data_IF_425531062295
#
_entry.id   IF_425531062295
#
_cell.length_a   1.000
_cell.length_b   1.000
_cell.length_c   1.000
_cell.angle_alpha   90.00
_cell.angle_beta   90.00
_cell.angle_gamma   90.00
#
_symmetry.space_group_name_H-M   'P 1'
#
loop_
_entity.id
_entity.type
_entity.pdbx_description
1 polymer ?
#
# COMPACT_ATOMS: atom_id res chain seq x y z
N UNK A 1 -7.28 10.46 15.93
CA UNK A 1 -7.99 11.38 16.66
C UNK A 1 -8.91 11.76 15.66
N UNK A 2 -10.50 12.66 16.30
CA UNK A 2 -11.55 12.81 15.51
C UNK A 2 -11.18 14.15 14.14
N UNK A 3 -10.02 14.42 14.67
CA UNK A 3 -9.29 15.89 13.37
C UNK A 3 -8.35 16.29 14.69
N UNK A 4 -7.35 16.70 13.59
CA UNK A 4 -6.25 17.31 14.26
C UNK A 4 -6.12 18.76 15.24
N UNK A 5 -5.53 18.55 16.05
CA UNK A 5 -5.12 20.13 16.95
C UNK A 5 -4.74 21.25 16.78
N UNK A 6 -5.74 22.31 16.62
CA UNK A 6 -4.55 23.50 15.79
C UNK A 6 -4.32 24.36 16.85
N UNK A 7 -3.16 24.82 16.52
CA UNK A 7 -2.12 25.37 17.16
C UNK A 7 -2.84 27.19 18.00
N UNK A 8 -3.84 27.19 17.35
CA UNK A 8 -4.03 28.64 17.93
C UNK A 8 -5.25 28.26 19.04
N UNK A 9 -4.89 28.79 20.89
CA UNK A 9 -5.25 28.32 21.85
C UNK A 9 -6.56 29.70 21.81
N UNK A 10 -7.82 29.64 21.79
CA UNK A 10 -8.54 30.89 21.49
C UNK A 10 -9.89 30.12 22.46
N UNK A 11 -9.50 30.78 23.78
CA UNK A 11 -10.59 31.02 25.22
C UNK A 11 -11.09 28.80 24.80
N UNK A 12 -10.45 28.14 26.31
CA UNK A 12 -10.80 27.02 26.60
C UNK A 12 -11.44 26.01 25.89
N UNK A 13 -11.47 25.79 24.51
CA UNK A 13 -11.26 24.76 23.57
C UNK A 13 -9.75 25.16 22.31
N UNK A 14 -9.35 23.95 22.46
CA UNK A 14 -8.34 24.04 21.04
C UNK A 14 -9.25 23.56 19.80
N UNK A 15 -9.73 24.08 19.27
CA UNK A 15 -10.07 24.22 17.94
C UNK A 15 -9.22 23.22 17.19
N UNK A 16 -10.33 22.63 16.43
CA UNK A 16 -9.65 21.21 15.42
C UNK A 16 -9.12 21.82 14.21
N UNK A 17 -8.20 21.51 13.01
CA UNK A 17 -7.89 21.62 12.47
C UNK A 17 -8.90 20.67 11.08
N UNK A 18 -9.74 21.50 10.64
CA UNK A 18 -11.27 20.63 9.79
C UNK A 18 -10.07 20.05 8.29
N UNK A 19 -8.92 19.64 7.81
CA UNK A 19 -8.74 19.52 7.34
C UNK A 19 -7.69 18.62 6.88
N UNK A 20 -7.23 18.37 8.30
CA UNK A 20 -6.44 17.02 8.83
C UNK A 20 -6.48 16.68 9.98
N UNK A 21 -6.09 15.37 9.91
CA UNK A 21 -6.33 14.10 10.96
C UNK A 21 -5.12 13.53 11.29
N UNK A 22 -4.87 13.61 12.48
CA UNK A 22 -3.55 13.23 13.14
C UNK A 22 -3.68 11.14 13.44
N UNK A 23 -3.55 10.67 12.94
CA UNK A 23 -2.55 8.87 13.05
C UNK A 23 -1.44 8.84 13.64
N UNK A 24 -2.14 8.03 14.86
CA UNK A 24 -0.78 7.43 15.95
C UNK A 24 -0.66 5.75 15.37
N UNK A 25 0.70 5.39 15.34
CA UNK A 25 0.70 4.04 15.61
C UNK A 25 1.86 3.95 16.11
N UNK A 26 1.13 2.76 17.00
CA UNK A 26 2.21 1.96 18.03
C UNK A 26 2.78 0.35 18.16
N UNK A 27 3.50 -0.08 17.20
CA UNK A 27 3.84 -1.39 17.35
C UNK A 27 4.87 -2.13 19.12
N UNK A 28 4.04 -2.27 19.47
CA UNK A 28 4.66 -3.06 21.00
C UNK A 28 4.89 -4.52 20.96
N UNK A 29 6.16 -4.43 21.59
CA UNK A 29 6.53 -6.57 22.05
C UNK A 29 5.63 -6.85 22.99
N UNK A 30 5.09 -8.01 22.71
CA UNK A 30 4.52 -9.19 23.36
C UNK A 30 5.27 -9.90 24.30
N UNK A 31 4.89 -10.15 26.00
CA UNK A 31 5.41 -10.67 26.70
C UNK A 31 5.41 -11.98 26.40
N UNK A 32 6.29 -12.61 26.59
CA UNK A 32 7.03 -13.74 26.27
C UNK A 32 5.83 -14.78 26.98
N UNK A 33 5.83 -15.81 26.31
CA UNK A 33 4.83 -16.68 26.78
C UNK A 33 5.31 -18.07 27.56
N UNK A 34 6.36 -18.23 27.39
CA UNK A 34 7.27 -19.33 28.24
C UNK A 34 8.61 -18.43 29.19
N UNK A 35 9.51 -19.08 29.66
CA UNK A 35 10.75 -18.72 30.28
C UNK A 35 11.58 -18.28 28.95
N UNK A 36 12.33 -17.14 28.70
CA UNK A 36 13.06 -16.60 27.81
C UNK A 36 14.20 -16.81 27.96
N UNK A 37 15.37 -17.67 27.15
CA UNK A 37 17.21 -17.17 27.91
C UNK A 37 17.25 -16.04 27.97
N UNK A 38 17.09 -15.63 26.84
CA UNK A 38 17.40 -13.99 26.53
C UNK A 38 17.09 -13.01 27.77
N UNK A 39 15.55 -13.25 27.95
CA UNK A 39 15.60 -12.12 29.11
C UNK A 39 16.43 -12.36 30.16
N UNK A 40 15.97 -13.80 30.90
CA UNK A 40 17.03 -14.46 31.71
C UNK A 40 18.22 -13.49 32.06
N UNK A 41 19.16 -13.77 31.29
CA UNK A 41 20.52 -12.97 30.96
C UNK A 41 20.64 -11.50 31.03
N UNK A 42 19.78 -10.87 30.36
CA UNK A 42 19.22 -9.51 30.90
C UNK A 42 18.94 -9.11 32.42
N UNK A 43 18.06 -9.99 32.53
CA UNK A 43 18.13 -9.91 34.18
C UNK A 43 19.17 -10.06 34.98
N UNK A 44 20.31 -10.88 34.76
CA UNK A 44 21.42 -11.23 35.52
C UNK A 44 22.37 -10.40 35.15
N UNK A 45 22.57 -9.76 34.10
CA UNK A 45 23.21 -9.03 33.69
C UNK A 45 22.96 -7.46 34.57
N UNK A 46 21.62 -7.02 34.36
CA UNK A 46 21.44 -5.55 35.19
C UNK A 46 20.64 -6.00 36.30
N UNK A 47 21.26 -6.80 37.81
CA UNK A 47 20.19 -7.12 38.78
C UNK A 47 19.75 -6.18 39.58
N UNK A 48 19.70 -4.71 39.03
CA UNK A 48 19.11 -3.53 39.70
C UNK A 48 17.89 -3.29 38.74
N UNK A 49 17.58 -4.10 37.88
CA UNK A 49 16.25 -3.50 36.78
C UNK A 49 15.64 -4.85 36.69
N UNK A 50 14.53 -4.43 37.42
CA UNK A 50 13.14 -5.71 38.33
C UNK A 50 12.69 -6.11 37.11
N UNK A 51 12.40 -5.50 36.06
CA UNK A 51 12.01 -5.96 34.93
C UNK A 51 12.57 -5.83 33.40
N UNK A 52 14.26 -6.86 33.71
CA UNK A 52 14.83 -7.08 32.78
C UNK A 52 14.18 -7.54 31.04
N UNK A 53 13.98 -7.28 30.23
CA UNK A 53 13.55 -7.40 28.83
C UNK A 53 14.43 -7.79 27.63
N UNK A 54 14.87 -8.97 26.98
CA UNK A 54 15.33 -8.95 26.05
C UNK A 54 14.57 -8.17 24.58
N UNK A 55 15.36 -7.77 23.82
CA UNK A 55 14.87 -7.18 22.86
C UNK A 55 13.63 -7.62 21.54
N UNK A 56 13.35 -8.47 21.67
CA UNK A 56 12.30 -9.16 21.20
C UNK A 56 11.34 -8.97 22.24
N UNK A 57 11.13 -8.82 23.60
CA UNK A 57 10.03 -9.05 24.21
C UNK A 57 9.93 -7.58 24.95
N UNK A 58 11.01 -6.71 24.44
CA UNK A 58 11.51 -5.69 25.12
C UNK A 58 10.81 -4.07 24.58
N UNK A 59 10.44 -3.92 23.15
CA UNK A 59 10.43 -2.55 22.31
C UNK A 59 9.28 -2.08 22.09
N UNK A 60 9.54 -0.83 22.18
CA UNK A 60 8.20 -0.32 21.50
C UNK A 60 8.34 0.46 19.86
N UNK A 61 7.83 0.61 19.08
CA UNK A 61 8.07 1.59 17.86
C UNK A 61 7.04 2.46 17.74
N UNK A 62 6.88 3.36 17.61
CA UNK A 62 6.06 5.04 17.74
C UNK A 62 6.19 5.69 16.66
N UNK A 63 4.90 5.70 15.86
CA UNK A 63 5.16 6.96 14.35
C UNK A 63 3.81 7.87 14.42
N UNK A 64 3.91 9.12 14.23
CA UNK A 64 2.89 9.82 14.18
C UNK A 64 2.93 10.43 12.40
N UNK A 65 1.16 10.57 11.66
CA UNK A 65 1.73 11.35 10.56
C UNK A 65 0.24 11.78 10.59
N UNK A 66 -0.28 12.71 9.73
CA UNK A 66 -1.01 13.58 9.24
C UNK A 66 -1.82 12.91 7.77
N UNK A 67 -3.13 13.03 8.02
CA UNK A 67 -3.82 12.65 6.35
C UNK A 67 -4.75 13.70 6.23
N UNK A 68 -5.01 13.88 5.02
CA UNK A 68 -5.65 15.13 4.59
C UNK A 68 -6.88 14.00 4.03
N UNK A 69 -8.25 15.38 3.70
CA UNK A 69 -9.51 14.86 2.94
C UNK A 69 -9.19 14.76 1.20
N UNK A 70 -9.73 13.62 0.76
CA UNK A 70 -10.79 12.59 1.51
C UNK A 70 -9.88 11.53 2.28
N UNK A 71 -9.93 11.45 3.84
CA UNK A 71 -9.52 11.12 4.54
C UNK A 71 -9.30 9.25 4.27
N UNK A 72 -8.53 8.63 4.26
CA UNK A 72 -7.90 7.51 3.66
C UNK A 72 -9.05 6.21 4.67
N UNK A 73 -9.21 5.33 4.08
CA UNK A 73 -10.17 4.06 4.76
C UNK A 73 -9.52 3.81 5.62
N UNK A 74 -9.73 3.10 6.78
CA UNK A 74 -9.18 2.24 7.72
C UNK A 74 -9.15 0.68 7.64
N UNK A 75 -8.29 -0.12 7.05
CA UNK A 75 -8.58 -1.57 6.64
C UNK A 75 -7.55 -2.05 7.30
N UNK A 76 -7.57 -2.94 8.65
CA UNK A 76 -6.99 -3.68 9.58
C UNK A 76 -6.59 -4.70 8.93
N UNK A 77 -7.26 -5.74 8.09
CA UNK A 77 -7.59 -6.62 7.78
C UNK A 77 -6.45 -7.12 6.44
N UNK A 78 -6.47 -5.88 5.92
CA UNK A 78 -5.54 -5.62 4.53
C UNK A 78 -4.01 -5.67 4.74
N UNK A 79 -4.19 -3.94 6.12
CA UNK A 79 -3.22 -3.34 6.43
C UNK A 79 -1.96 -4.19 6.70
N UNK A 80 -2.78 -5.32 7.77
CA UNK A 80 -1.25 -6.31 8.69
C UNK A 80 -1.87 -7.86 8.32
N UNK A 81 -2.08 -7.99 6.91
CA UNK A 81 -2.68 -9.06 6.10
C UNK A 81 -1.30 -10.29 6.00
N UNK A 82 -0.13 -9.10 5.77
CA UNK A 82 0.97 -9.45 6.16
C UNK A 82 2.19 -9.68 7.07
N UNK A 83 2.24 -10.71 7.67
CA UNK A 83 3.15 -10.49 8.91
C UNK A 83 4.81 -9.63 9.03
N UNK A 84 4.66 -9.33 10.08
CA UNK A 84 5.43 -7.78 10.88
C UNK A 84 5.27 -7.06 9.50
N UNK A 85 4.53 -6.82 8.86
CA UNK A 85 4.44 -5.56 7.94
C UNK A 85 2.86 -4.90 7.78
N UNK A 86 3.01 -3.75 8.31
CA UNK A 86 1.99 -2.71 8.09
C UNK A 86 2.32 -1.51 6.86
N UNK A 87 0.71 -1.49 6.49
CA UNK A 87 0.59 -0.88 4.89
C UNK A 87 0.01 0.37 5.65
N UNK A 88 0.25 1.60 5.09
CA UNK A 88 0.27 2.64 6.02
C UNK A 88 -0.39 3.57 4.61
N UNK A 89 -1.57 4.47 4.52
CA UNK A 89 -1.90 5.03 3.92
C UNK A 89 -1.69 6.38 4.30
N UNK A 90 -0.65 7.39 3.66
CA UNK A 90 -0.32 9.02 4.41
C UNK A 90 -1.21 9.76 3.83
N UNK A 91 -1.98 9.50 2.92
CA UNK A 91 -2.71 10.26 1.71
C UNK A 91 -2.10 10.55 0.31
N UNK A 92 -1.05 10.49 0.52
CA UNK A 92 0.47 10.78 -0.72
C UNK A 92 0.59 9.90 -1.39
N UNK A 93 0.87 8.80 0.19
CA UNK A 93 1.95 7.30 -0.57
C UNK A 93 1.05 6.52 0.15
N UNK A 94 1.62 5.39 -0.16
CA UNK A 94 1.73 4.15 0.23
C UNK A 94 2.95 3.46 1.09
N UNK A 95 3.01 3.34 2.44
CA UNK A 95 4.48 3.14 2.97
C UNK A 95 3.67 1.65 3.70
N UNK A 96 4.59 0.68 2.86
CA UNK A 96 5.01 -0.46 3.95
C UNK A 96 5.98 -0.64 4.84
N UNK A 97 5.79 -0.72 5.82
CA UNK A 97 6.45 -0.52 7.12
C UNK A 97 6.86 -1.69 8.00
N UNK A 98 7.93 -2.58 8.00
CA UNK A 98 8.51 -3.90 8.45
C UNK A 98 9.17 -3.66 9.79
N UNK A 99 8.93 -4.56 11.29
CA UNK A 99 9.45 -4.66 12.18
C UNK A 99 9.67 -6.02 12.28
N UNK A 100 11.43 -5.97 12.13
CA UNK A 100 11.73 -7.40 12.88
C UNK A 100 12.61 -7.35 13.84
N UNK A 101 13.06 -8.47 14.57
CA UNK A 101 14.20 -8.42 15.61
C UNK A 101 14.93 -9.67 15.34
N UNK A 102 16.41 -9.59 15.24
CA UNK A 102 17.20 -10.43 14.26
C UNK A 102 18.66 -10.96 15.74
N UNK A 103 18.63 -12.35 15.59
CA UNK A 103 20.16 -12.48 16.29
C UNK A 103 21.22 -12.26 15.10
N UNK A 104 22.24 -11.62 15.96
CA UNK A 104 23.80 -11.91 15.38
C UNK A 104 24.29 -13.34 14.71
N UNK A 105 24.48 -13.45 12.97
CA UNK A 105 24.59 -14.99 12.88
C UNK A 105 23.91 -15.17 12.29
N UNK A 106 22.33 -14.60 12.24
CA UNK A 106 21.04 -15.89 11.33
C UNK A 106 21.30 -15.38 10.42
N UNK A 107 21.53 -16.77 9.62
CA UNK A 107 21.51 -17.48 8.05
C UNK A 107 20.34 -16.14 7.44
N UNK A 108 18.97 -15.74 7.71
CA UNK A 108 17.86 -15.58 7.24
C UNK A 108 18.16 -14.03 6.46
N UNK A 109 17.61 -13.85 5.07
CA UNK A 109 18.41 -12.66 4.83
C UNK A 109 17.19 -11.19 5.69
N UNK A 110 18.15 -10.77 5.70
CA UNK A 110 17.64 -9.64 6.97
C UNK A 110 16.43 -9.35 6.91
N UNK A 111 15.93 -9.15 5.42
CA UNK A 111 15.21 -8.19 4.85
C UNK A 111 13.79 -8.14 4.19
N UNK A 112 12.39 -8.16 4.85
CA UNK A 112 11.52 -8.38 4.62
C UNK A 112 11.32 -7.87 3.40
N UNK A 113 10.85 -6.61 3.68
CA UNK A 113 11.15 -5.85 2.08
C UNK A 113 12.07 -5.39 0.95
N UNK A 114 11.83 -5.31 -0.77
CA UNK A 114 12.55 -4.93 -1.35
C UNK A 114 14.01 -5.59 -1.34
N UNK A 115 14.18 -6.76 -1.47
CA UNK A 115 14.99 -7.92 -2.08
C UNK A 115 15.54 -7.62 -3.38
N UNK A 116 16.86 -6.81 -3.10
CA UNK A 116 17.95 -6.47 -4.15
C UNK A 116 18.36 -7.56 -4.94
N UNK A 117 18.05 -8.77 -4.70
CA UNK A 117 18.81 -9.81 -4.98
C UNK A 117 17.92 -9.51 -6.58
N UNK A 118 19.11 -9.91 -7.13
CA UNK A 118 18.69 -9.62 -9.08
C UNK A 118 18.23 -10.92 -9.48
N UNK A 119 17.14 -10.71 -10.45
CA UNK A 119 16.03 -11.96 -10.54
C UNK A 119 17.54 -12.46 -11.85
N UNK A 120 17.78 -13.48 -11.34
CA UNK A 120 18.97 -14.44 -12.32
C UNK A 120 17.67 -15.01 -13.21
N UNK A 121 17.69 -14.82 -14.49
CA UNK A 121 16.76 -15.51 -15.36
C UNK A 121 16.83 -17.29 -14.75
N UNK A 122 15.84 -18.01 -14.72
CA UNK A 122 15.78 -19.58 -14.35
C UNK A 122 15.81 -19.67 -16.15
N UNK A 123 17.17 -20.50 -15.94
CA UNK A 123 16.60 -21.10 -17.97
C UNK A 123 15.36 -21.12 -18.20
N UNK A 124 15.10 -20.61 -19.24
CA UNK A 124 13.69 -20.50 -19.74
C UNK A 124 13.85 -22.81 -20.27
N UNK A 125 13.67 -23.65 -19.82
CA UNK A 125 13.29 -24.89 -21.02
C UNK A 125 12.11 -24.47 -21.69
N UNK A 126 12.45 -24.11 -22.89
CA UNK A 126 11.28 -23.90 -24.21
C UNK A 126 11.69 -25.41 -24.39
N UNK A 127 10.32 -26.16 -24.14
CA UNK A 127 10.16 -27.52 -24.72
C UNK A 127 10.21 -27.63 -26.10
N UNK A 128 11.30 -28.27 -26.29
CA UNK A 128 11.37 -29.08 -28.28
C UNK A 128 12.47 -28.17 -28.30
N UNK A 129 13.69 -28.91 -28.29
CA UNK A 129 14.31 -29.09 -28.99
C UNK A 129 15.50 -30.74 -28.80
N UNK A 130 15.40 -31.39 -29.60
CA UNK A 130 15.92 -32.83 -29.42
C UNK A 130 17.51 -32.98 -29.49
N UNK A 131 18.45 -33.08 -28.77
CA UNK A 131 20.44 -33.17 -29.26
C UNK A 131 20.41 -34.57 -28.39
N UNK A 132 20.26 -35.89 -29.00
CA UNK A 132 20.88 -36.96 -28.32
C UNK A 132 22.70 -37.27 -28.61
N UNK A 133 22.32 -37.64 -27.78
CA UNK A 133 24.06 -37.68 -27.69
C UNK A 133 24.53 -38.96 -26.72
N UNK A 134 24.52 -40.28 -27.16
CA UNK A 134 24.99 -41.52 -26.28
C UNK A 134 26.57 -40.75 -26.07
N UNK A 135 26.90 -41.56 -24.92
CA UNK A 135 28.61 -42.38 -24.65
C UNK A 135 28.00 -43.14 -23.23
N UNK A 136 28.30 -44.49 -24.06
CA UNK A 136 28.18 -45.60 -23.07
C UNK A 136 29.40 -45.94 -22.10
N UNK A 137 29.40 -46.20 -21.09
CA UNK A 137 30.38 -47.73 -20.25
C UNK A 137 30.18 -48.09 -19.41
N UNK A 138 29.35 -49.69 -19.88
CA UNK A 138 29.41 -50.66 -18.79
C UNK A 138 29.67 -51.40 -17.75
N UNK A 139 29.28 -51.75 -17.04
CA UNK A 139 29.51 -52.38 -15.41
C UNK A 139 28.60 -53.40 -15.14
N UNK A 140 27.91 -54.57 -15.31
CA UNK A 140 27.47 -55.70 -14.77
C UNK A 140 26.93 -55.69 -13.36
N UNK A 141 25.72 -56.64 -13.34
CA UNK A 141 25.36 -57.54 -12.14
C UNK A 141 23.96 -57.63 -11.92
N UNK A 142 23.47 -58.51 -12.22
CA UNK A 142 21.61 -58.76 -11.59
C UNK A 142 21.57 -59.21 -10.10
N UNK A 143 20.21 -58.61 -10.02
CA UNK A 143 19.83 -59.43 -8.87
C UNK A 143 18.19 -58.86 -9.01
N UNK A 144 17.15 -59.62 -8.87
CA UNK A 144 15.79 -59.35 -8.81
C UNK A 144 15.02 -59.06 -7.78
N UNK A 145 14.06 -58.48 -7.71
CA UNK A 145 13.00 -58.41 -6.19
C UNK A 145 11.95 -57.52 -6.66
N UNK A 146 10.74 -57.77 -6.87
CA UNK A 146 9.90 -57.33 -7.48
C UNK A 146 8.89 -57.29 -6.01
N UNK A 147 8.69 -56.01 -5.85
CA UNK A 147 7.21 -55.52 -4.66
C UNK A 147 5.74 -54.60 -5.55
N UNK A 148 5.02 -55.21 -5.32
CA UNK A 148 3.91 -54.75 -6.04
C UNK A 148 3.00 -53.27 -5.82
N UNK A 149 2.62 -52.58 -6.36
CA UNK A 149 1.82 -51.49 -6.56
C UNK A 149 0.89 -51.54 -5.76
N UNK A 150 0.02 -50.72 -4.96
CA UNK A 150 -1.48 -51.34 -4.56
C UNK A 150 -2.88 -50.61 -5.51
N UNK A 151 -3.89 -50.55 -5.27
CA UNK A 151 -4.72 -50.58 -6.11
C UNK A 151 -5.74 -49.08 -5.80
N UNK A 152 -6.74 -48.46 -6.24
CA UNK A 152 -7.18 -47.24 -5.97
C UNK A 152 -8.28 -47.45 -4.61
N UNK A 153 -8.82 -47.09 -3.80
CA UNK A 153 -9.90 -46.92 -3.25
C UNK A 153 -11.30 -46.90 -3.98
N UNK A 154 -12.41 -47.63 -4.00
CA UNK A 154 -13.81 -47.04 -4.17
C UNK A 154 -14.65 -46.24 -3.07
N UNK A 155 -15.50 -45.70 -3.70
CA UNK A 155 -16.60 -44.21 -2.48
C UNK A 155 -17.35 -45.22 -1.64
N UNK A 156 -17.62 -44.51 -0.37
CA UNK A 156 -18.43 -45.14 0.23
C UNK A 156 -19.81 -44.02 0.70
N UNK A 157 -20.64 -44.60 0.39
CA UNK A 157 -22.06 -43.70 0.90
C UNK A 157 -22.15 -43.20 2.06
N UNK A 158 -22.50 -41.63 1.97
CA UNK A 158 -22.95 -41.12 3.49
C UNK A 158 -24.80 -41.26 3.88
N UNK A 159 -24.51 -41.98 5.20
CA UNK A 159 -25.86 -42.12 5.76
C UNK A 159 -26.05 -40.67 6.44
N UNK A 160 -26.95 -39.92 6.37
CA UNK A 160 -27.41 -38.64 6.52
C UNK A 160 -28.14 -39.30 8.02
N UNK A 161 -27.88 -37.83 8.85
CA UNK A 161 -28.82 -38.36 10.46
C UNK A 161 -29.71 -36.68 10.13
N UNK A 162 -31.03 -36.97 10.37
CA UNK A 162 -31.65 -36.12 10.69
C UNK A 162 -31.38 -35.17 11.34
N UNK A 163 -31.32 -33.64 11.69
CA UNK A 163 -31.41 -32.85 12.60
C UNK A 163 -32.62 -31.32 12.14
N UNK A 164 -33.08 -30.97 13.24
CA UNK A 164 -34.12 -29.72 13.02
C UNK A 164 -34.09 -28.61 12.49
N UNK A 165 -34.58 -28.05 12.25
CA UNK A 165 -34.81 -26.65 11.83
C UNK A 165 -34.51 -25.67 12.62
N UNK A 166 -32.85 -24.83 13.26
CA UNK A 166 -33.00 -23.60 13.87
C UNK A 166 -32.44 -22.79 12.86
N UNK A 167 -32.63 -21.23 12.64
CA UNK A 167 -31.95 -20.31 12.19
C UNK A 167 -30.52 -20.87 11.22
N UNK A 168 -30.77 -20.39 9.91
CA UNK A 168 -29.41 -20.17 8.93
C UNK A 168 -28.58 -19.61 9.66
N UNK A 169 -28.08 -18.89 10.59
CA UNK A 169 -26.77 -18.03 10.61
C UNK A 169 -25.91 -17.91 9.71
N UNK A 170 -25.63 -16.97 9.51
CA UNK A 170 -24.29 -16.89 8.76
C UNK A 170 -23.01 -17.28 9.24
N UNK A 171 -21.90 -17.83 8.90
CA UNK A 171 -20.80 -18.39 9.21
C UNK A 171 -19.86 -17.11 10.30
N UNK A 172 -19.76 -17.34 11.27
CA UNK A 172 -18.76 -15.70 12.00
C UNK A 172 -18.14 -15.45 10.98
N UNK A 173 -17.16 -16.07 10.10
CA UNK A 173 -16.17 -15.20 9.27
C UNK A 173 -17.13 -14.05 8.10
N UNK A 174 -18.69 -14.45 7.92
CA UNK A 174 -19.33 -13.66 6.95
C UNK A 174 -19.89 -12.71 8.49
N UNK A 175 -20.19 -13.12 9.27
CA UNK A 175 -20.63 -11.79 10.35
C UNK A 175 -19.55 -10.50 10.80
N UNK A 176 -18.38 -11.38 10.73
CA UNK A 176 -17.18 -10.43 11.21
C UNK A 176 -16.84 -9.12 9.46
N UNK A 177 -17.28 -10.16 9.00
CA UNK A 177 -16.61 -9.50 7.85
C UNK A 177 -17.84 -8.33 6.93
N UNK A 178 -19.07 -8.85 7.30
CA UNK A 178 -20.63 -7.82 7.46
C UNK A 178 -20.16 -6.73 8.57
N UNK A 179 -19.52 -6.96 9.43
CA UNK A 179 -19.43 -5.87 10.57
C UNK A 179 -18.30 -5.13 10.34
N UNK A 180 -17.20 -5.65 9.92
CA UNK A 180 -16.10 -4.80 8.47
C UNK A 180 -16.73 -3.62 8.11
N UNK A 181 -17.74 -4.27 6.79
CA UNK A 181 -18.02 -3.29 6.12
C UNK A 181 -19.05 -2.16 6.64
N UNK A 182 -19.47 -3.02 7.59
CA UNK A 182 -20.83 -1.51 8.57
C UNK A 182 -20.03 -0.67 9.00
N UNK A 183 -18.49 -0.95 9.45
CA UNK A 183 -17.90 0.03 10.25
C UNK A 183 -17.21 1.29 9.14
N UNK A 184 -16.94 0.65 7.70
CA UNK A 184 -16.50 1.30 6.54
C UNK A 184 -17.80 2.27 6.68
N UNK A 185 -19.02 2.18 6.28
CA UNK A 185 -20.25 2.84 5.78
C UNK A 185 -20.80 4.30 7.01
N UNK A 186 -20.22 3.11 8.55
CA UNK A 186 -20.55 4.58 10.02
C UNK A 186 -19.63 4.76 9.76
N UNK A 187 -18.45 5.03 9.60
CA UNK A 187 -17.22 6.52 9.21
C UNK A 187 -17.71 6.59 7.42
N UNK A 188 -17.68 6.58 6.79
CA UNK A 188 -18.39 7.18 5.87
C UNK A 188 -19.58 8.75 5.90
N UNK A 189 -20.56 7.61 6.40
CA UNK A 189 -21.62 8.87 6.83
C UNK A 189 -21.22 9.98 7.98
N UNK A 190 -20.23 9.10 8.89
CA UNK A 190 -19.73 10.37 9.71
C UNK A 190 -19.18 11.19 9.09
N UNK A 191 -17.84 11.36 8.07
CA UNK A 191 -17.32 12.15 7.31
C UNK A 191 -17.98 13.09 6.35
N UNK A 192 -19.26 12.80 6.29
CA UNK A 192 -20.05 13.92 6.06
C UNK A 192 -21.22 14.47 6.94
N UNK A 193 -20.79 16.27 6.97
CA UNK A 193 -21.43 16.79 8.35
C UNK A 193 -22.97 16.67 7.99
N UNK A 194 -23.64 16.61 8.99
CA UNK A 194 -24.85 16.55 9.37
C UNK A 194 -25.41 17.66 8.15
N UNK A 195 -26.17 17.05 6.74
CA UNK A 195 -27.27 17.13 5.76
C UNK A 195 -28.11 17.67 6.68
N UNK A 196 -28.16 19.52 6.33
CA UNK A 196 -29.55 19.92 7.07
C UNK A 196 -30.58 19.28 5.86
N UNK A 197 -31.42 19.09 6.83
CA UNK A 197 -32.77 18.64 5.70
C UNK A 197 -33.43 19.94 5.41
N UNK A 198 -33.06 20.18 3.80
CA UNK A 198 -33.89 21.16 3.54
C UNK A 198 -35.52 20.86 3.15
N UNK A 199 -36.06 21.17 4.07
CA UNK A 199 -38.05 21.39 3.54
C UNK A 199 -37.72 22.11 2.41
N UNK A 200 -39.47 21.07 1.86
CA UNK A 200 -39.85 21.67 0.19
C UNK A 200 -40.56 23.20 0.38
N UNK A 201 -40.46 24.22 -0.14
CA UNK A 201 -41.10 25.00 0.11
C UNK A 201 -41.51 25.21 -1.42
N UNK A 202 -42.92 25.19 -2.12
CA UNK A 202 -43.20 25.49 -3.35
C UNK A 202 -43.34 26.90 -3.75
N UNK A 203 -43.31 27.47 -4.87
CA UNK A 203 -44.13 28.34 -5.93
C UNK A 203 -43.99 29.66 -5.32
N UNK A 204 -43.76 30.47 -6.19
CA UNK A 204 -43.85 32.15 -6.39
C UNK A 204 -43.17 33.23 -7.42
N UNK A 205 -44.28 32.72 -8.41
CA UNK A 205 -43.77 33.71 -9.98
C UNK A 205 -43.58 35.19 -9.60
N UNK A 206 -42.95 35.98 -10.67
CA UNK A 206 -43.30 37.48 -11.06
C UNK A 206 -42.50 37.89 -11.74
N UNK A 207 -42.25 38.58 -12.97
CA UNK A 207 -41.69 39.16 -13.99
C UNK A 207 -40.72 40.42 -13.20
N UNK A 208 -39.75 41.01 -13.74
CA UNK A 208 -39.86 41.86 -14.91
C UNK A 208 -38.25 42.04 -15.81
N UNK A 209 -38.27 41.82 -16.94
CA UNK A 209 -37.72 43.31 -18.16
C UNK A 209 -36.14 43.93 -17.92
N UNK A 210 -35.22 42.70 -19.63
CA UNK A 210 -34.64 43.66 -20.38
C UNK A 210 -34.78 45.24 -20.36
N UNK A 211 -32.97 45.58 -21.03
CA UNK A 211 -31.82 45.28 -21.50
C UNK A 211 -30.82 46.43 -21.61
N UNK A 212 -29.71 46.00 -22.17
CA UNK A 212 -28.73 47.05 -22.50
C UNK A 212 -27.48 45.75 -23.15
N UNK A 213 -26.91 46.06 -24.52
CA UNK A 213 -26.03 47.00 -25.48
C UNK A 213 -24.62 47.21 -24.62
N UNK A 214 -23.51 47.45 -24.89
CA UNK A 214 -22.75 47.30 -26.28
C UNK A 214 -21.41 46.96 -25.71
N UNK A 215 -20.52 46.07 -26.49
CA UNK A 215 -19.15 46.59 -27.43
C UNK A 215 -18.60 45.62 -28.04
N UNK A 216 -18.20 45.30 -29.03
CA UNK A 216 -17.46 44.36 -30.23
C UNK A 216 -15.76 45.04 -30.41
N UNK A 217 -14.68 43.54 -30.43
CA UNK A 217 -13.56 43.56 -31.19
C UNK A 217 -12.36 44.57 -30.88
N UNK A 218 -11.31 44.22 -31.74
CA UNK A 218 -10.39 42.63 -32.21
C UNK A 218 -8.93 42.23 -31.40
N UNK A 219 -8.35 41.28 -32.01
CA UNK A 219 -7.47 40.47 -31.92
C UNK A 219 -6.40 41.02 -32.83
N UNK A 220 -5.09 40.70 -32.22
CA UNK A 220 -3.92 40.73 -33.26
C UNK A 220 -3.51 39.32 -33.94
N UNK A 221 -3.27 39.07 -35.20
CA UNK A 221 -2.35 38.04 -35.85
C UNK A 221 -0.49 38.79 -35.21
N UNK A 222 -0.59 37.25 -35.11
CA UNK A 222 1.32 36.86 -35.42
C UNK A 222 1.55 35.92 -36.01
N UNK A 223 1.81 35.59 -37.03
CA UNK A 223 2.26 34.40 -37.90
C UNK A 223 4.30 35.15 -37.14
N UNK A 224 5.06 33.55 -37.25
CA UNK A 224 6.34 33.34 -38.00
C UNK A 224 7.17 32.04 -38.02
N UNK A 225 7.18 31.52 -38.73
CA UNK A 225 8.74 30.73 -38.68
C UNK A 225 8.65 29.67 -37.58
N UNK A 226 8.66 27.90 -38.80
CA UNK A 226 8.97 26.75 -38.83
C UNK A 226 10.60 27.48 -39.43
N UNK A 227 11.90 26.83 -39.29
CA UNK A 227 12.77 26.43 -39.44
C UNK A 227 13.07 25.08 -39.93
N UNK A 228 13.36 24.92 -41.21
CA UNK A 228 13.55 23.15 -41.53
C UNK A 228 14.82 24.23 -42.45
N UNK A 229 15.98 22.93 -41.99
CA UNK A 229 17.24 23.15 -43.07
C UNK A 229 18.23 22.08 -42.49
N UNK A 230 19.42 21.13 -43.35
CA UNK A 230 18.75 20.33 -44.69
C UNK A 230 19.66 19.55 -44.46
N UNK A 231 19.13 18.11 -45.45
CA UNK A 231 19.87 17.24 -46.09
C UNK A 231 21.06 16.95 -46.52
N UNK A 232 21.98 15.68 -46.37
CA UNK A 232 22.70 15.00 -47.11
C UNK A 232 24.52 15.18 -47.07
N UNK A 233 25.69 14.03 -47.34
CA UNK A 233 25.15 12.98 -47.66
C UNK A 233 26.76 12.31 -47.18
N UNK A 234 27.17 11.19 -46.19
CA UNK A 234 28.24 10.63 -46.39
C UNK A 234 28.03 9.19 -46.62
N UNK A 235 28.92 8.16 -47.33
CA UNK A 235 28.57 6.85 -47.35
C UNK A 235 29.72 6.28 -46.07
N UNK A 236 29.47 4.57 -45.96
CA UNK A 236 30.22 3.83 -44.45
C UNK A 236 31.49 3.58 -44.78
N UNK A 237 31.65 3.14 -43.37
CA UNK A 237 32.77 2.64 -42.88
C UNK A 237 32.38 0.77 -42.02
N UNK A 238 32.01 -0.56 -42.92
CA UNK A 238 32.85 -1.26 -42.04
C UNK A 238 32.73 -2.18 -40.43
N UNK A 239 32.00 -3.29 -40.48
CA UNK A 239 32.06 -3.85 -39.73
C UNK A 239 32.80 -3.51 -38.41
N UNK A 240 32.29 -3.89 -37.21
CA UNK A 240 33.23 -4.14 -36.13
C UNK A 240 32.16 -4.59 -35.18
N UNK A 241 32.41 -6.05 -34.48
CA UNK A 241 31.16 -6.36 -33.51
C UNK A 241 31.73 -5.51 -32.22
N UNK A 242 30.78 -5.45 -31.43
CA UNK A 242 30.80 -4.77 -30.13
C UNK A 242 31.27 -5.57 -28.87
N UNK A 243 32.08 -5.48 -28.10
CA UNK A 243 32.82 -7.08 -27.31
C UNK A 243 31.53 -6.53 -26.38
N UNK A 244 30.67 -7.60 -25.76
CA UNK A 244 30.03 -8.36 -25.00
C UNK A 244 29.97 -7.26 -24.26
N UNK A 245 28.81 -6.80 -23.74
CA UNK A 245 28.18 -5.69 -23.17
C UNK A 245 28.11 -6.16 -21.81
N UNK A 246 28.72 -6.39 -20.96
CA UNK A 246 27.86 -6.74 -19.23
C UNK A 246 26.93 -6.26 -18.84
N UNK A 247 25.57 -6.65 -18.48
CA UNK A 247 24.83 -6.16 -17.98
C UNK A 247 24.78 -4.93 -17.39
N UNK A 248 24.36 -3.74 -17.89
CA UNK A 248 24.12 -2.48 -16.79
C UNK A 248 23.32 -2.40 -16.24
N UNK A 249 23.48 -2.76 -15.13
CA UNK A 249 22.56 -1.91 -14.03
C UNK A 249 21.62 -1.49 -14.56
N UNK A 250 20.17 -1.84 -14.94
CA UNK A 250 18.68 -1.38 -15.02
C UNK A 250 18.69 -0.49 -13.50
N UNK A 251 18.74 1.08 -13.99
CA UNK A 251 18.78 2.07 -12.84
C UNK A 251 17.46 1.76 -12.01
N UNK A 252 17.34 1.67 -10.55
CA UNK A 252 16.32 1.65 -9.96
C UNK A 252 14.78 2.74 -10.06
N UNK A 253 13.99 2.20 -10.27
CA UNK A 253 12.93 3.16 -10.75
C UNK A 253 13.06 3.88 -9.72
N UNK A 254 13.25 5.69 -10.71
CA UNK A 254 13.54 6.62 -9.24
C UNK A 254 12.26 7.22 -8.20
N UNK A 255 10.88 6.63 -8.86
CA UNK A 255 10.05 6.48 -7.56
C UNK A 255 9.77 5.82 -6.78
N UNK A 256 11.25 4.54 -6.25
CA UNK A 256 11.05 3.86 -5.02
C UNK A 256 11.94 4.28 -4.27
N UNK A 257 11.31 4.53 -2.94
CA UNK A 257 11.81 4.95 -1.65
C UNK A 257 11.99 3.68 -1.07
N UNK A 258 12.97 3.49 0.10
CA UNK A 258 13.62 2.40 0.18
C UNK A 258 14.31 2.70 1.10
N UNK A 259 14.07 2.69 2.58
CA UNK A 259 14.94 2.97 3.84
C UNK A 259 14.96 1.92 4.79
N UNK A 260 16.31 1.51 5.30
CA UNK A 260 16.19 0.33 6.90
C UNK A 260 17.04 1.03 7.21
N UNK A 261 16.61 0.70 8.71
CA UNK A 261 17.22 1.11 9.79
C UNK A 261 17.54 -0.18 11.00
N UNK A 262 18.47 0.21 11.56
CA UNK A 262 18.70 -0.87 12.71
C UNK A 262 19.07 -0.45 13.89
N UNK A 263 18.50 -0.74 15.01
CA UNK A 263 18.92 -0.92 16.50
C UNK A 263 18.73 -1.80 17.27
N UNK A 264 19.78 -1.31 18.41
CA UNK A 264 20.38 -2.31 19.68
C UNK A 264 19.97 -2.04 21.10
N UNK A 265 20.06 -2.09 21.81
CA UNK A 265 19.26 -2.43 22.97
C UNK A 265 20.51 -1.85 24.48
N UNK A 266 21.01 -0.92 24.38
CA UNK A 266 22.34 -0.47 25.17
C UNK A 266 21.98 -0.67 26.74
N UNK A 267 23.18 -0.97 27.80
CA UNK A 267 23.49 -0.48 28.84
C UNK A 267 23.52 1.31 29.19
N UNK A 268 22.96 1.78 30.31
CA UNK A 268 22.32 3.05 29.96
C UNK A 268 23.53 3.75 30.00
N UNK A 269 23.16 5.05 30.11
CA UNK A 269 24.21 6.17 30.35
C UNK A 269 25.03 6.71 29.31
N UNK A 270 24.84 6.26 27.98
CA UNK A 270 25.91 6.86 27.02
C UNK A 270 24.79 7.67 26.01
N UNK A 271 24.99 9.20 26.11
CA UNK A 271 24.09 10.34 25.13
C UNK A 271 24.94 9.85 23.95
N UNK A 272 24.77 8.79 22.87
CA UNK A 272 25.50 9.23 21.72
C UNK A 272 24.97 10.67 21.18
N UNK A 273 26.02 11.15 19.89
CA UNK A 273 25.93 12.43 19.69
C UNK A 273 24.61 12.12 18.81
N UNK A 274 23.49 12.59 18.24
CA UNK A 274 22.42 12.87 17.55
C UNK A 274 23.11 13.00 16.20
N UNK A 275 23.28 11.75 15.98
CA UNK A 275 23.70 12.16 14.07
C UNK A 275 22.84 11.96 13.40
N UNK A 276 22.37 13.49 12.74
CA UNK A 276 21.39 13.28 11.67
C UNK A 276 21.65 12.66 10.53
N UNK A 277 20.68 11.32 10.38
CA UNK A 277 20.28 10.40 9.24
C UNK A 277 19.94 12.08 8.44
N UNK A 278 20.33 11.93 7.36
CA UNK A 278 19.47 12.85 5.97
C UNK A 278 17.93 12.03 5.65
N UNK A 279 17.55 12.88 6.36
CA UNK A 279 15.93 13.25 6.89
C UNK A 279 15.03 12.89 5.55
N UNK A 280 15.89 13.43 4.19
CA UNK A 280 15.35 13.47 2.92
C UNK A 280 15.21 12.58 2.48
N UNK A 281 15.28 11.44 2.66
CA UNK A 281 14.28 10.25 2.36
C UNK A 281 13.56 9.11 2.76
N UNK A 282 13.34 9.68 4.70
CA UNK A 282 12.22 9.09 5.91
C UNK A 282 11.07 9.75 5.40
N UNK A 283 10.40 8.45 4.95
CA UNK A 283 9.00 9.02 4.54
C UNK A 283 7.94 9.14 5.76
N UNK A 284 8.46 7.92 6.83
CA UNK A 284 7.78 8.60 8.22
C UNK A 284 8.62 7.98 9.25
N UNK A 285 8.67 9.46 10.20
CA UNK A 285 9.39 9.49 11.25
C UNK A 285 9.39 8.53 12.34
N UNK A 286 10.28 7.51 12.85
CA UNK A 286 10.15 6.82 14.06
C UNK A 286 10.80 6.61 14.94
N UNK A 287 9.68 6.70 16.06
CA UNK A 287 10.78 6.81 17.56
C UNK A 287 10.75 5.30 18.43
N UNK A 288 11.83 4.84 18.22
CA UNK A 288 12.25 3.36 18.90
C UNK A 288 13.03 3.44 20.87
N UNK A 289 11.87 2.63 21.40
CA UNK A 289 12.21 2.95 22.62
C UNK A 289 12.19 1.64 23.51
N UNK A 290 12.67 1.35 24.69
CA UNK A 290 12.02 -0.27 25.29
C UNK A 290 10.91 0.20 25.79
N UNK A 291 11.18 -0.80 27.10
CA UNK A 291 9.50 -0.69 27.46
C UNK A 291 9.22 0.50 28.65
N UNK A 292 10.80 0.50 28.71
CA UNK A 292 10.14 1.98 29.74
C UNK A 292 10.50 3.47 29.55
N UNK A 293 10.76 3.72 27.96
CA UNK A 293 10.59 4.70 27.14
C UNK A 293 11.89 5.17 26.52
N UNK A 294 13.38 4.26 27.08
CA UNK A 294 14.51 4.77 26.61
C UNK A 294 14.96 4.12 25.25
N UNK A 295 15.20 5.61 24.61
CA UNK A 295 15.60 5.22 23.48
C UNK A 295 16.49 4.51 22.47
N UNK A 296 16.27 3.31 22.00
CA UNK A 296 17.56 2.14 21.58
C UNK A 296 18.42 2.79 20.82
N UNK A 297 19.35 2.88 20.56
CA UNK A 297 20.62 3.24 20.07
C UNK A 297 20.59 3.24 18.37
N UNK A 298 20.55 3.56 17.13
CA UNK A 298 21.30 3.01 15.94
C UNK A 298 22.00 2.51 15.52
N UNK A 299 21.92 1.58 15.15
CA UNK A 299 23.06 0.55 14.25
C UNK A 299 23.40 1.41 12.98
N UNK A 300 24.96 2.00 12.92
CA UNK A 300 25.35 2.26 11.37
C UNK A 300 25.78 1.19 10.49
N UNK A 301 24.73 1.31 9.05
CA UNK A 301 24.69 -0.43 8.13
C UNK A 301 26.30 -0.48 8.15
N UNK A 302 27.16 -0.17 7.87
CA UNK A 302 28.26 -1.13 8.27
C UNK A 302 29.04 -1.80 9.76
N UNK A 303 27.95 -2.01 10.65
CA UNK A 303 28.34 -1.72 11.68
C UNK A 303 27.81 -3.33 11.93
N UNK A 304 28.71 -4.59 12.33
CA UNK A 304 28.24 -5.95 13.07
C UNK A 304 27.97 -5.51 14.41
N UNK A 305 26.06 -5.63 14.12
CA UNK A 305 25.98 -6.46 15.37
C UNK A 305 26.20 -7.14 16.41
N UNK A 306 26.75 -7.03 17.36
CA UNK A 306 27.16 -8.32 18.61
C UNK A 306 26.61 -8.77 19.17
N UNK A 307 24.55 -8.90 18.25
CA UNK A 307 24.01 -9.58 19.21
C UNK A 307 22.52 -9.13 18.86
N UNK A 308 21.28 -8.88 19.61
CA UNK A 308 20.00 -8.75 19.08
C UNK A 308 19.81 -7.91 19.04
N UNK A 309 19.53 -7.41 17.17
CA UNK A 309 18.87 -6.13 16.76
C UNK A 309 17.66 -6.33 16.29
N UNK A 310 17.32 -4.91 16.77
CA UNK A 310 15.81 -4.75 15.60
C UNK A 310 16.21 -3.89 14.58
N UNK A 311 15.08 -4.73 13.29
CA UNK A 311 15.13 -3.83 11.94
C UNK A 311 13.47 -3.34 11.85
N UNK A 312 14.22 -1.91 11.23
CA UNK A 312 12.99 -0.86 10.82
C UNK A 312 13.03 -1.10 9.47
N UNK A 313 12.02 -1.55 8.65
CA UNK A 313 12.16 -0.92 6.95
C UNK A 313 10.77 -0.05 6.21
N UNK A 314 11.35 0.66 5.64
CA UNK A 314 9.83 1.42 5.14
C UNK A 314 10.23 1.03 3.33
N UNK A 315 9.51 0.98 2.97
CA UNK A 315 8.93 0.72 1.10
C UNK A 315 7.88 1.83 1.11
N UNK A 316 8.22 2.72 0.26
CA UNK A 316 7.20 3.69 0.03
C UNK A 316 6.37 3.57 -1.82
N UNK A 317 5.43 3.84 -2.10
CA UNK A 317 4.67 3.51 -3.02
C UNK A 317 3.90 5.11 -3.32
N UNK A 318 4.74 6.40 -4.42
CA UNK A 318 4.15 7.86 -4.55
C UNK A 318 2.91 7.47 -4.97
N UNK A 319 1.52 8.25 -4.80
CA UNK A 319 0.41 8.21 -5.66
C UNK A 319 0.47 9.00 -6.51
N UNK A 320 0.87 10.32 -6.54
CA UNK A 320 0.91 11.06 -7.91
C UNK A 320 1.81 10.69 -9.06
N UNK A 321 3.05 10.17 -8.96
CA UNK A 321 3.87 9.48 -9.45
C UNK A 321 3.11 8.14 -10.18
N UNK A 322 2.67 6.84 -9.55
CA UNK A 322 1.82 5.80 -9.96
C UNK A 322 0.57 6.60 -10.87
N UNK A 323 -0.02 7.28 -10.21
CA UNK A 323 -1.31 8.41 -11.37
C UNK A 323 -0.67 8.99 -12.66
N UNK A 324 0.15 9.76 -12.72
CA UNK A 324 0.53 10.27 -13.80
C UNK A 324 1.56 8.73 -14.60
N UNK A 325 2.42 8.18 -13.87
CA UNK A 325 2.45 7.29 -15.13
C UNK A 325 1.65 6.46 -15.91
N UNK A 326 0.21 5.50 -14.84
CA UNK A 326 -0.70 4.99 -15.64
C UNK A 326 -1.32 5.79 -16.54
N UNK A 327 -1.68 7.25 -16.26
CA UNK A 327 -2.51 7.74 -17.18
C UNK A 327 -1.57 8.30 -18.71
N UNK A 328 -0.18 8.06 -18.40
CA UNK A 328 0.64 8.38 -19.52
C UNK A 328 0.79 7.04 -20.86
N UNK A 329 0.93 6.19 -20.11
CA UNK A 329 1.53 4.79 -20.14
C UNK A 329 0.04 3.81 -20.86
N UNK A 330 -0.65 3.65 -19.86
CA UNK A 330 -1.97 2.87 -20.13
C UNK A 330 -3.33 3.09 -20.34
N UNK A 331 -3.63 4.29 -20.12
CA UNK A 331 -5.32 5.19 -20.35
C UNK A 331 -5.54 5.32 -21.75
N UNK A 332 -6.46 4.86 -22.46
CA UNK A 332 -6.98 5.15 -23.35
C UNK A 332 -7.23 6.75 -23.75
N UNK A 333 -8.09 7.27 -22.87
CA UNK A 333 -7.85 8.66 -22.54
C UNK A 333 -7.11 9.95 -22.28
N UNK A 334 -5.47 9.49 -22.10
CA UNK A 334 -4.72 9.85 -22.11
C UNK A 334 -4.17 10.92 -22.42
N UNK A 335 -4.62 11.29 -23.84
CA UNK A 335 -4.68 12.81 -24.93
C UNK A 335 -5.68 13.55 -24.22
N UNK A 336 -6.80 13.17 -23.79
CA UNK A 336 -7.76 14.31 -23.32
C UNK A 336 -7.19 14.41 -21.49
N UNK A 337 -6.48 13.88 -21.27
CA UNK A 337 -6.44 14.49 -19.51
C UNK A 337 -5.54 15.59 -19.72
N UNK A 338 -5.83 16.51 -18.85
CA UNK A 338 -5.37 17.56 -18.53
C UNK A 338 -4.38 17.56 -16.98
N UNK A 339 -5.13 17.42 -15.76
CA UNK A 339 -4.80 17.00 -14.57
C UNK A 339 -5.56 16.69 -13.58
N UNK A 340 -5.38 16.08 -12.26
CA UNK A 340 -6.16 15.38 -11.52
C UNK A 340 -5.99 16.78 -10.20
N UNK A 341 -7.17 16.59 -10.14
CA UNK A 341 -7.63 17.61 -8.36
C UNK A 341 -7.51 16.79 -7.03
N UNK A 342 -7.76 15.41 -7.16
CA UNK A 342 -8.13 14.95 -6.28
C UNK A 342 -7.99 13.12 -6.40
N UNK A 343 -7.87 12.55 -4.96
CA UNK A 343 -7.35 11.06 -5.09
C UNK A 343 -8.07 10.03 -4.24
N UNK A 344 -8.14 9.17 -3.88
CA UNK A 344 -8.61 8.21 -2.63
C UNK A 344 -8.51 6.85 -3.15
N UNK A 345 -7.30 6.08 -2.22
CA UNK A 345 -6.51 4.52 -2.39
C UNK A 345 -7.37 3.85 -1.37
N UNK A 346 -8.14 2.78 -1.99
CA UNK A 346 -8.05 1.74 -1.00
C UNK A 346 -7.67 0.65 -1.71
N UNK A 347 -7.01 -0.64 -0.61
CA UNK A 347 -6.48 -1.78 -0.55
C UNK A 347 -7.98 -2.92 -1.00
N UNK A 348 -7.66 -3.17 -2.08
CA UNK A 348 -8.66 -4.44 -2.85
C UNK A 348 -8.35 -5.84 -2.27
N UNK A 349 -6.97 -5.89 -2.21
CA UNK A 349 -6.28 -7.02 -1.49
C UNK A 349 -4.88 -7.40 -1.39
N UNK A 350 -4.15 -8.33 -0.02
CA UNK A 350 -2.84 -8.60 0.04
C UNK A 350 -2.38 -9.82 -0.01
N UNK A 351 -1.53 -10.22 -1.23
CA UNK A 351 -1.57 -11.63 -1.43
C UNK A 351 0.21 -11.46 -0.04
N UNK A 352 0.08 -11.99 0.81
CA UNK A 352 1.44 -12.06 1.52
C UNK A 352 2.37 -13.31 1.20
N UNK A 353 1.90 -14.46 0.26
CA UNK A 353 3.05 -15.54 -0.78
C UNK A 353 3.88 -14.91 -1.38
N UNK A 354 3.01 -13.81 -2.14
CA UNK A 354 3.60 -13.18 -3.47
C UNK A 354 4.25 -12.02 -3.27
N UNK A 355 4.02 -11.16 -2.21
CA UNK A 355 4.17 -10.10 -1.55
C UNK A 355 3.28 -9.26 -2.65
N UNK A 356 2.48 -9.46 -3.10
CA UNK A 356 1.65 -8.33 -3.99
C UNK A 356 0.88 -7.54 -3.03
N UNK A 357 0.58 -5.90 -3.62
CA UNK A 357 -1.01 -5.48 -2.81
C UNK A 357 -1.41 -4.93 -3.77
N UNK A 358 -3.03 -5.34 -4.16
CA UNK A 358 -3.73 -4.59 -5.20
C UNK A 358 -4.17 -3.32 -4.74
N UNK A 359 -3.88 -1.90 -4.97
CA UNK A 359 -4.94 -1.42 -4.72
C UNK A 359 -5.49 -0.31 -5.71
N UNK A 360 -6.46 0.04 -5.65
CA UNK A 360 -7.53 0.76 -5.81
C UNK A 360 -7.48 2.36 -5.53
N UNK A 361 -7.27 3.46 -6.86
CA UNK A 361 -7.58 4.77 -7.10
C UNK A 361 -8.00 5.45 -7.97
N UNK A 362 -9.22 5.91 -7.28
CA UNK A 362 -10.36 6.71 -7.32
C UNK A 362 -9.66 8.14 -7.30
N UNK A 363 -9.82 8.47 -8.64
CA UNK A 363 -9.41 9.36 -9.39
C UNK A 363 -10.21 10.95 -9.51
N UNK A 364 -10.10 11.96 -8.80
CA UNK A 364 -11.18 13.53 -9.64
C UNK A 364 -9.83 14.23 -11.12
N UNK A 365 -10.81 14.63 -12.39
CA UNK A 365 -9.82 14.59 -12.57
C UNK A 365 -10.14 16.05 -14.28
N UNK A 366 -9.84 17.25 -14.54
CA UNK A 366 -10.38 17.36 -15.56
C UNK A 366 -9.99 16.66 -17.40
N UNK A 367 -10.52 16.64 -17.84
CA UNK A 367 -10.13 16.63 -19.29
C UNK A 367 -10.97 16.94 -20.86
N UNK A 368 -10.77 16.63 -21.30
CA UNK A 368 -11.60 17.26 -23.21
C UNK A 368 -12.60 16.15 -23.29
N UNK A 369 -13.91 16.97 -23.29
CA UNK A 369 -14.44 15.85 -23.92
C UNK A 369 -13.84 14.58 -25.28
N UNK A 370 -14.81 13.60 -25.41
CA UNK A 370 -14.13 13.02 -26.78
C UNK A 370 -14.23 13.75 -27.85
N UNK A 371 -13.47 13.84 -28.56
CA UNK A 371 -13.90 14.77 -30.15
C UNK A 371 -15.08 14.53 -30.63
N UNK A 372 -16.03 13.18 -30.73
CA UNK A 372 -17.51 12.61 -31.07
C UNK A 372 -18.43 13.23 -30.14
N UNK A 373 -18.12 14.24 -29.35
CA UNK A 373 -19.09 14.70 -28.53
C UNK A 373 -19.63 15.96 -29.20
N UNK A 374 -20.63 16.49 -29.86
CA UNK A 374 -20.93 18.05 -30.34
C UNK A 374 -21.07 18.93 -28.86
N UNK A 375 -20.44 20.20 -29.56
CA UNK A 375 -20.33 21.07 -28.51
C UNK A 375 -19.11 22.29 -28.24
N UNK A 376 -19.09 22.76 -27.07
CA UNK A 376 -17.73 23.78 -27.04
C UNK A 376 -16.82 22.59 -25.98
N UNK A 377 -15.41 22.67 -26.74
CA UNK A 377 -14.40 21.94 -26.80
C UNK A 377 -13.60 22.50 -24.83
N UNK A 378 -14.75 22.39 -23.89
CA UNK A 378 -13.76 23.03 -22.96
C UNK A 378 -13.37 21.83 -21.81
N UNK A 379 -12.33 21.48 -20.74
CA UNK A 379 -11.85 20.96 -20.29
C UNK A 379 -13.83 20.14 -19.11
N UNK A 380 -13.91 19.55 -18.86
CA UNK A 380 -14.90 19.09 -17.72
C UNK A 380 -14.39 18.48 -16.80
N UNK A 381 -15.00 18.07 -15.17
CA UNK A 381 -14.93 17.14 -14.60
C UNK A 381 -15.20 15.95 -14.69
N UNK A 382 -14.19 14.72 -14.26
CA UNK A 382 -14.71 13.46 -14.31
C UNK A 382 -13.91 12.64 -13.26
N UNK A 383 -14.50 11.50 -13.15
CA UNK A 383 -13.98 10.71 -12.13
C UNK A 383 -14.01 9.42 -12.81
N UNK A 384 -12.68 8.45 -12.39
CA UNK A 384 -12.23 7.08 -13.05
C UNK A 384 -11.70 6.63 -11.88
N UNK A 385 -11.22 5.39 -11.97
CA UNK A 385 -10.91 4.45 -10.84
C UNK A 385 -9.46 3.64 -11.59
N UNK A 386 -8.29 3.51 -11.32
CA UNK A 386 -7.00 2.95 -11.60
C UNK A 386 -6.76 1.54 -10.84
N UNK A 387 -6.66 0.37 -10.99
CA UNK A 387 -6.34 -0.28 -10.41
C UNK A 387 -4.77 -1.06 -10.52
N UNK A 388 -4.29 -0.76 -9.50
CA UNK A 388 -2.21 -1.48 -9.89
C UNK A 388 -2.38 -2.25 -8.68
N UNK A 389 -1.47 -2.60 -9.13
CA UNK A 389 -0.35 -4.40 -7.90
C UNK A 389 0.69 -3.92 -8.14
N UNK A 390 1.15 -3.46 -6.27
CA UNK A 390 2.29 -2.96 -6.14
C UNK A 390 3.38 -4.01 -5.45
N UNK A 391 4.42 -4.69 -5.91
CA UNK A 391 5.27 -5.87 -5.31
C UNK A 391 6.35 -5.44 -4.33
N UNK A 392 5.97 -5.89 -3.40
CA UNK A 392 6.62 -5.23 -2.01
C UNK A 392 8.49 -5.98 -2.36
N UNK A 393 8.92 -6.94 -3.13
CA UNK A 393 9.95 -7.58 -3.31
C UNK A 393 10.78 -6.78 -3.99
N UNK A 394 10.22 -5.86 -5.03
CA UNK A 394 11.08 -5.27 -6.54
C UNK A 394 10.91 -3.68 -6.12
N UNK A 395 9.76 -3.19 -5.45
CA UNK A 395 8.97 -2.01 -5.28
C UNK A 395 8.25 -1.25 -6.56
N UNK A 396 8.24 -2.13 -7.35
CA UNK A 396 7.77 -1.65 -9.15
C UNK A 396 6.31 -2.14 -8.62
N UNK A 397 5.43 -1.73 -9.75
CA UNK A 397 3.92 -1.92 -9.57
C UNK A 397 3.56 -2.10 -11.02
N UNK A 398 2.57 -2.86 -11.55
CA UNK A 398 2.12 -2.48 -12.97
C UNK A 398 0.11 -2.68 -12.87
N UNK A 399 0.09 -1.81 -13.74
CA UNK A 399 -1.70 -1.15 -13.99
C UNK A 399 -2.09 -2.99 -14.19
N UNK A 400 -3.37 -2.84 -13.70
CA UNK A 400 -4.33 -4.38 -13.92
C UNK A 400 -5.38 -4.04 -14.36
N UNK A 401 -5.70 -2.59 -14.34
CA UNK A 401 -7.10 -1.97 -14.96
C UNK A 401 -7.17 -0.51 -15.24
N UNK A 402 -7.37 -0.03 -16.06
CA UNK A 402 -7.67 1.34 -16.40
C UNK A 402 -9.32 1.67 -16.36
N UNK A 403 -9.86 2.40 -15.85
CA UNK A 403 -11.50 2.90 -15.88
C UNK A 403 -11.57 3.84 -17.08
N UNK A 404 -12.97 3.92 -17.52
CA UNK A 404 -13.34 5.18 -18.20
C UNK A 404 -13.70 6.24 -17.25
N UNK A 405 -13.58 7.01 -18.69
CA UNK A 405 -14.13 8.51 -17.67
C UNK A 405 -16.02 8.97 -17.23
N UNK A 406 -15.91 9.14 -16.57
CA UNK A 406 -17.29 9.47 -15.84
C UNK A 406 -17.49 10.57 -15.54
N UNK A 407 -18.55 11.48 -16.40
CA UNK A 407 -18.61 13.07 -15.92
C UNK A 407 -19.33 13.30 -14.53
N UNK A 408 -18.75 14.21 -14.02
CA UNK A 408 -19.11 14.74 -12.64
C UNK A 408 -20.22 15.84 -13.10
N UNK A 409 -21.62 15.81 -12.49
CA UNK A 409 -22.40 16.06 -13.34
C UNK A 409 -23.19 17.02 -11.84
N UNK A 410 -22.52 17.84 -10.78
CA UNK A 410 -23.90 18.35 -10.22
C UNK A 410 -23.42 17.66 -9.05
N UNK A 411 -22.30 16.59 -8.83
CA UNK A 411 -22.13 15.74 -7.68
C UNK A 411 -21.38 16.53 -6.51
N UNK A 412 -21.14 16.30 -5.48
CA UNK A 412 -20.43 16.96 -4.51
C UNK A 412 -19.30 15.81 -4.42
N UNK A 413 -18.30 16.09 -4.07
CA UNK A 413 -16.76 15.25 -4.02
C UNK A 413 -17.05 14.55 -2.64
N UNK A 414 -17.90 14.70 -2.09
CA UNK A 414 -18.21 13.34 -0.89
C UNK A 414 -19.22 12.31 -1.68
N UNK A 415 -20.06 12.89 -2.34
CA UNK A 415 -20.67 12.12 -2.86
C UNK A 415 -20.19 11.06 -3.85
N UNK A 416 -19.50 11.52 -4.47
CA UNK A 416 -18.30 10.98 -5.70
C UNK A 416 -17.29 9.78 -5.22
N UNK A 417 -17.21 10.31 -3.55
CA UNK A 417 -16.20 9.53 -2.81
C UNK A 417 -17.18 8.30 -2.13
N UNK A 418 -18.08 8.55 -1.75
CA UNK A 418 -19.06 7.47 -0.99
C UNK A 418 -19.20 6.63 -1.97
N UNK A 419 -19.69 6.88 -3.35
CA UNK A 419 -20.18 6.32 -4.15
C UNK A 419 -18.71 5.14 -4.76
N UNK A 420 -17.24 6.02 -4.80
CA UNK A 420 -16.03 5.48 -5.02
C UNK A 420 -16.01 3.93 -3.76
N UNK A 421 -16.34 4.42 -2.96
CA UNK A 421 -16.19 3.27 -1.45
C UNK A 421 -16.47 2.32 -1.93
N UNK A 422 -18.18 2.85 -1.95
CA UNK A 422 -19.54 1.30 -2.11
C UNK A 422 -18.63 0.66 -3.29
N UNK A 423 -18.36 1.23 -4.29
CA UNK A 423 -17.89 0.17 -5.53
C UNK A 423 -16.73 -0.60 -5.08
N UNK A 424 -15.79 -0.36 -4.34
CA UNK A 424 -14.52 -1.02 -3.63
C UNK A 424 -14.64 -2.02 -2.90
N UNK A 425 -15.52 -1.72 -1.90
CA UNK A 425 -16.64 -2.65 -1.12
C UNK A 425 -17.61 -3.51 -1.95
N UNK A 426 -17.80 -3.80 -2.46
CA UNK A 426 -18.74 -4.42 -3.61
C UNK A 426 -17.85 -5.20 -4.48
N UNK A 427 -16.88 -4.85 -4.98
CA UNK A 427 -15.67 -6.09 -5.34
C UNK A 427 -14.66 -6.74 -4.24
N UNK A 428 -14.15 -6.29 -3.35
CA UNK A 428 -14.09 -6.92 -1.62
C UNK A 428 -15.25 -7.89 -1.45
N UNK A 429 -16.29 -7.26 -1.44
CA UNK A 429 -16.94 -8.72 -1.23
C UNK A 429 -17.13 -10.05 -2.14
N UNK A 430 -17.39 -9.75 -3.59
CA UNK A 430 -17.56 -10.35 -4.58
C UNK A 430 -16.92 -11.51 -4.69
N UNK A 431 -15.17 -10.76 -4.20
CA UNK A 431 -13.95 -11.83 -4.23
C UNK A 431 -13.81 -12.50 -2.86
N UNK A 432 -14.28 -12.19 -1.84
CA UNK A 432 -14.25 -13.02 -0.63
C UNK A 432 -14.25 -14.44 -0.34
N UNK A 433 -13.19 -14.38 0.23
CA UNK A 433 -12.95 -16.43 0.02
C UNK A 433 -12.37 -16.53 1.59
N UNK A 434 -13.35 -17.07 2.61
CA UNK A 434 -13.29 -17.27 4.12
C UNK A 434 -11.50 -17.89 3.95
N UNK A 435 -11.03 -17.22 5.50
CA UNK A 435 -9.63 -17.57 5.76
C UNK A 435 -9.45 -18.78 6.89
N UNK A 436 -8.69 -18.96 6.84
CA UNK A 436 -8.63 -19.94 7.92
C UNK A 436 -8.60 -19.17 9.71
N UNK A 437 -8.76 -20.06 10.54
CA UNK A 437 -9.06 -19.38 11.67
C UNK A 437 -7.43 -19.30 12.48
N UNK A 438 -6.43 -19.08 11.74
CA UNK A 438 -5.18 -19.25 12.21
C UNK A 438 -4.77 -17.87 11.82
N UNK A 439 -5.03 -17.34 10.42
CA UNK A 439 -4.57 -16.44 10.03
C UNK A 439 -5.28 -14.97 9.61
N UNK A 440 -6.34 -14.89 10.56
CA UNK A 440 -6.95 -13.61 10.47
C UNK A 440 -6.52 -12.50 11.40
N UNK A 441 -6.31 -11.19 10.82
CA UNK A 441 -6.09 -10.42 11.78
C UNK A 441 -7.27 -9.91 12.95
N UNK A 442 -6.30 -10.32 14.09
CA UNK A 442 -7.45 -9.58 15.62
C UNK A 442 -7.10 -8.17 15.58
N UNK A 443 -8.58 -7.81 15.47
CA UNK A 443 -9.13 -6.95 15.93
C UNK A 443 -9.62 -6.24 16.84
N UNK A 444 -9.27 -5.24 17.86
CA UNK A 444 -9.99 -5.49 19.23
C UNK A 444 -10.46 -3.98 19.35
N UNK A 445 -11.83 -3.33 19.74
CA UNK A 445 -12.07 -1.55 20.23
C UNK A 445 -13.20 -2.25 20.99
N UNK A 446 -12.81 -0.70 21.85
CA UNK A 446 -14.21 -0.51 22.91
C UNK A 446 -14.08 1.22 23.28
N UNK A 447 -15.55 1.14 22.18
CA UNK A 447 -15.56 2.62 21.63
C UNK A 447 -16.55 2.83 23.10
N UNK A 448 -16.58 2.79 24.19
CA UNK A 448 -17.43 3.17 25.35
C UNK A 448 -16.91 4.55 26.02
N UNK A 449 -15.88 5.26 25.58
CA UNK A 449 -15.74 6.58 25.29
C UNK A 449 -15.80 7.88 24.14
N UNK A 450 -15.90 7.16 23.40
CA UNK A 450 -16.56 7.63 21.91
C UNK A 450 -18.25 7.51 21.78
N UNK A 451 -18.77 8.34 21.65
CA UNK A 451 -20.22 7.99 21.25
C UNK A 451 -20.51 7.28 20.20
N UNK A 452 -20.80 6.09 20.42
CA UNK A 452 -20.78 4.70 19.57
C UNK A 452 -21.86 4.71 18.42
#
# INVERSE_FOLDING_TARGET
STRSANGLLVNLMMMSDENHRDIYISAVAVPPTRHCPACRHVALAHPGEQQGHCLRHGFMLHTKYQVVYPFPTFQPAFQLKKDQVVLLNTSYSLVACAVAVHNAGDPSPCQLLFSHRRSSPGPCRRPGCSQSRLEELDGTGAGGGGVPVPPPPTPCDPRVPVEDGHSRGLSPAVAKAKEFVADIFRRAKEATGPALEEEEEEDGSSSSSTPGTSECCPPPNSSIHCHLHPTSPRSPPTASCPPCATPVPTPEPGYVNYTKFRYVLEPGDVEAPREEFEDDKISLPFVVTDLRGRSLRPLKEQAAAQGQYLAVEQLTLDFEYVINEVIRNDAAWSRQFCSFSDYDIVILEVCPETNQVIINIGLLLLAFPSPDEEGQLRPKSYHTSLKVAWDLNTGTFVTVSVGELTEVKGQTSGSVWSSYRKGCVDTVMKWLVPESSGRYVNRMTNEALHKG
#
